data_IF_069584333049
#
_entry.id   IF_069584333049
#
_cell.length_a   1.000
_cell.length_b   1.000
_cell.length_c   1.000
_cell.angle_alpha   90.00
_cell.angle_beta   90.00
_cell.angle_gamma   90.00
#
_symmetry.space_group_name_H-M   'P 1'
#
loop_
_entity.id
_entity.type
_entity.pdbx_description
1 polymer ?
#
# COMPACT_ATOMS: atom_id res chain seq x y z
N UNK A 1 37.55 -32.21 19.69
CA UNK A 1 37.21 -30.93 19.51
C UNK A 1 37.97 -30.02 19.95
N UNK A 2 37.84 -28.78 18.67
CA UNK A 2 38.76 -27.94 19.01
C UNK A 2 38.38 -26.79 20.25
N UNK A 3 38.97 -26.24 21.51
CA UNK A 3 38.84 -25.34 22.03
C UNK A 3 38.12 -23.86 21.69
N UNK A 4 38.41 -23.75 20.26
CA UNK A 4 37.63 -22.67 19.91
C UNK A 4 36.39 -22.69 19.23
N UNK A 5 35.75 -24.20 18.54
CA UNK A 5 34.77 -24.36 18.52
C UNK A 5 34.12 -24.69 19.11
N UNK A 6 34.34 -24.46 20.82
CA UNK A 6 33.48 -25.03 22.12
C UNK A 6 33.23 -23.34 22.61
N UNK A 7 34.04 -22.61 22.74
CA UNK A 7 33.85 -21.45 22.58
C UNK A 7 33.14 -20.55 21.75
N UNK A 8 32.76 -20.43 20.22
CA UNK A 8 32.16 -19.98 19.96
C UNK A 8 30.66 -20.15 19.99
N UNK A 9 30.28 -21.64 19.98
CA UNK A 9 28.72 -22.41 20.61
C UNK A 9 28.71 -21.51 21.82
N UNK A 10 29.69 -21.47 22.68
CA UNK A 10 29.11 -20.97 24.36
C UNK A 10 28.35 -19.37 24.03
N UNK A 11 29.27 -18.40 23.22
CA UNK A 11 28.60 -17.10 22.78
C UNK A 11 27.56 -17.00 22.28
N UNK A 12 27.46 -18.08 20.87
CA UNK A 12 26.14 -18.15 19.98
C UNK A 12 25.21 -18.50 21.18
N UNK A 13 24.98 -19.26 22.28
CA UNK A 13 23.95 -19.68 23.25
C UNK A 13 23.77 -18.28 24.19
N UNK A 14 24.87 -17.64 24.79
CA UNK A 14 25.05 -16.12 25.47
C UNK A 14 23.66 -15.51 24.51
N UNK A 15 24.28 -15.03 22.54
CA UNK A 15 23.33 -14.43 22.17
C UNK A 15 22.01 -14.65 21.52
N UNK A 16 21.51 -15.79 21.81
CA UNK A 16 20.33 -16.67 21.82
C UNK A 16 19.44 -16.37 22.84
N UNK A 17 20.28 -16.59 23.98
CA UNK A 17 19.78 -16.15 25.42
C UNK A 17 18.89 -14.96 25.51
N UNK A 18 19.79 -13.52 24.93
CA UNK A 18 19.45 -12.51 25.01
C UNK A 18 18.41 -11.94 23.65
N UNK A 19 18.62 -12.73 22.94
CA UNK A 19 17.34 -12.45 22.01
C UNK A 19 16.12 -13.32 22.59
N UNK A 20 16.00 -14.49 23.28
CA UNK A 20 14.73 -15.05 23.78
C UNK A 20 14.24 -14.00 24.64
N UNK A 21 15.32 -12.98 25.71
CA UNK A 21 14.67 -12.57 26.66
C UNK A 21 14.31 -10.88 26.19
N UNK A 22 14.77 -10.51 25.09
CA UNK A 22 14.37 -9.32 24.51
C UNK A 22 12.69 -9.66 23.93
N UNK A 23 12.74 -10.64 23.08
CA UNK A 23 11.16 -11.15 23.11
C UNK A 23 10.27 -11.14 23.59
N UNK A 24 10.94 -11.66 25.06
CA UNK A 24 9.65 -11.45 25.88
C UNK A 24 9.43 -10.02 26.58
N UNK A 25 10.25 -9.32 26.44
CA UNK A 25 10.35 -8.20 27.35
C UNK A 25 9.23 -7.49 25.97
N UNK A 26 9.18 -7.64 24.70
CA UNK A 26 8.84 -7.02 23.34
C UNK A 26 7.38 -7.35 24.25
N UNK A 27 7.13 -8.61 24.53
CA UNK A 27 5.32 -9.63 24.70
C UNK A 27 5.04 -9.17 25.78
N UNK A 28 5.72 -8.68 26.73
CA UNK A 28 5.35 -7.86 27.86
C UNK A 28 5.20 -6.41 27.67
N UNK A 29 5.45 -5.96 26.93
CA UNK A 29 5.50 -4.31 26.20
C UNK A 29 5.50 -3.85 27.27
N UNK A 30 6.97 -4.05 28.22
CA UNK A 30 7.50 -2.76 29.31
C UNK A 30 8.70 -2.18 28.15
N UNK A 31 8.19 -1.30 27.62
CA UNK A 31 9.19 -0.08 27.04
C UNK A 31 10.63 -0.15 27.83
N UNK A 32 10.95 -0.25 28.97
CA UNK A 32 12.07 0.45 29.96
C UNK A 32 12.87 -1.17 29.62
N UNK A 33 11.72 -2.49 29.82
CA UNK A 33 12.87 -3.85 29.76
C UNK A 33 13.01 -3.69 28.47
N UNK A 34 12.40 -3.69 27.56
CA UNK A 34 12.65 -3.79 25.89
C UNK A 34 14.15 -2.96 25.60
N UNK A 35 14.38 -1.55 25.96
CA UNK A 35 15.27 -0.58 26.19
C UNK A 35 16.53 -0.59 27.04
N UNK A 36 16.32 -1.58 28.07
CA UNK A 36 16.98 -2.32 28.86
C UNK A 36 18.44 -3.08 27.87
N UNK A 37 17.89 -3.57 26.52
CA UNK A 37 18.51 -4.92 25.84
C UNK A 37 19.78 -4.00 24.83
N UNK A 38 19.51 -2.68 25.00
CA UNK A 38 20.34 -1.51 23.77
C UNK A 38 21.70 -0.82 24.59
N UNK A 39 22.33 -0.95 23.66
CA UNK A 39 23.43 0.26 23.92
C UNK A 39 22.89 1.57 23.98
N UNK A 40 23.16 2.67 24.72
CA UNK A 40 22.98 4.25 24.88
C UNK A 40 22.97 4.71 23.49
N UNK A 41 24.26 4.36 22.76
CA UNK A 41 24.14 4.61 21.28
C UNK A 41 23.72 3.88 20.28
N UNK A 42 22.70 3.16 20.36
CA UNK A 42 22.28 1.95 19.24
C UNK A 42 21.71 3.20 18.17
N UNK A 43 21.79 2.18 16.81
CA UNK A 43 21.59 2.72 15.72
C UNK A 43 20.51 1.62 15.21
N UNK A 44 19.16 2.17 14.58
CA UNK A 44 18.10 1.15 14.73
C UNK A 44 17.40 1.66 13.19
N UNK A 45 17.27 0.90 11.85
CA UNK A 45 16.84 1.33 10.83
C UNK A 45 15.22 0.50 11.39
N UNK A 46 13.87 1.07 11.56
CA UNK A 46 12.84 -0.22 11.75
C UNK A 46 12.12 0.48 10.66
N UNK A 47 11.15 -0.71 10.34
CA UNK A 47 10.40 -1.11 9.68
C UNK A 47 9.55 0.01 8.82
N UNK A 48 9.12 1.24 9.67
CA UNK A 48 8.15 1.82 9.84
C UNK A 48 8.75 3.58 10.22
N UNK A 49 8.00 4.39 9.74
CA UNK A 49 8.56 5.88 10.00
C UNK A 49 9.23 6.44 9.45
N UNK A 50 10.47 5.80 9.96
CA UNK A 50 11.56 6.98 10.07
C UNK A 50 12.96 5.99 9.41
N UNK A 51 13.71 6.85 8.57
CA UNK A 51 14.54 5.94 7.66
C UNK A 51 16.29 5.65 8.89
N UNK A 52 16.35 6.22 10.30
CA UNK A 52 17.16 5.99 10.94
C UNK A 52 16.44 6.29 12.40
N UNK A 53 16.67 5.95 13.05
CA UNK A 53 16.93 6.28 14.70
C UNK A 53 18.46 6.35 15.29
N UNK A 54 18.65 7.29 16.41
CA UNK A 54 20.11 7.19 17.02
C UNK A 54 19.93 7.65 18.38
N UNK A 55 20.47 6.33 19.18
CA UNK A 55 19.76 6.91 20.71
C UNK A 55 19.28 6.05 21.31
N UNK A 56 18.96 5.44 22.38
CA UNK A 56 17.97 4.09 23.06
C UNK A 56 16.99 5.58 23.04
N UNK A 57 17.22 6.50 23.47
CA UNK A 57 15.82 7.53 23.85
C UNK A 57 14.95 7.81 22.78
N UNK A 58 15.19 7.87 21.56
CA UNK A 58 15.19 8.05 20.34
C UNK A 58 14.20 6.49 19.97
N UNK A 59 15.09 5.93 20.18
CA UNK A 59 14.27 4.52 19.50
C UNK A 59 13.31 4.15 20.89
N UNK A 60 13.41 4.27 21.93
CA UNK A 60 12.72 3.88 22.67
C UNK A 60 11.08 4.35 23.03
N UNK A 61 11.24 6.01 22.32
CA UNK A 61 10.09 6.78 22.11
C UNK A 61 9.19 6.12 20.72
N UNK A 62 9.70 5.77 19.90
CA UNK A 62 9.08 4.53 18.75
C UNK A 62 8.87 3.11 19.05
N UNK A 63 9.39 2.83 20.18
CA UNK A 63 8.70 1.55 20.67
C UNK A 63 7.58 1.98 21.18
N UNK A 64 7.94 2.36 22.21
CA UNK A 64 6.21 3.27 22.42
C UNK A 64 5.27 3.29 21.62
N UNK A 65 5.55 4.11 20.31
CA UNK A 65 4.39 4.62 19.72
C UNK A 65 3.66 3.20 19.11
N UNK A 66 4.84 2.12 18.55
CA UNK A 66 4.56 1.02 17.52
C UNK A 66 3.82 0.24 18.81
N UNK A 67 4.09 0.06 20.33
CA UNK A 67 3.24 -0.82 21.07
C UNK A 67 1.57 -0.41 20.98
N UNK A 68 1.50 1.15 20.96
CA UNK A 68 0.36 1.67 21.20
C UNK A 68 -0.59 1.32 20.29
N UNK A 69 -0.08 0.82 18.94
CA UNK A 69 -0.69 0.66 17.65
C UNK A 69 -1.50 -0.70 17.84
N UNK A 70 -0.75 -1.34 18.62
CA UNK A 70 -0.99 -3.29 18.69
C UNK A 70 -2.09 -3.49 19.74
N UNK A 71 -3.57 -3.08 20.36
CA UNK A 71 -3.90 -2.77 21.37
C UNK A 71 -4.44 -4.48 22.38
N UNK A 72 -4.18 -5.48 20.98
CA UNK A 72 -4.18 -6.82 21.68
C UNK A 72 -3.00 -7.67 22.24
N UNK A 73 -3.05 -8.80 22.26
CA UNK A 73 -2.43 -9.83 22.97
C UNK A 73 -1.40 -9.76 21.43
N UNK A 74 -0.02 -9.83 21.78
CA UNK A 74 1.10 -9.03 21.27
C UNK A 74 1.86 -10.88 20.60
N UNK A 75 2.04 -10.88 18.99
CA UNK A 75 2.60 -12.38 18.79
C UNK A 75 4.35 -11.64 18.61
N UNK A 76 5.03 -12.05 19.17
CA UNK A 76 6.56 -11.81 18.36
C UNK A 76 7.32 -12.83 18.38
N UNK A 77 7.30 -13.49 17.75
CA UNK A 77 7.89 -14.71 17.91
C UNK A 77 8.86 -14.81 16.55
N UNK A 78 10.34 -15.45 16.85
CA UNK A 78 11.75 -15.50 15.86
C UNK A 78 11.52 -17.02 15.01
N UNK A 79 12.02 -16.88 14.22
CA UNK A 79 12.53 -18.12 13.16
C UNK A 79 13.88 -18.12 12.40
N UNK A 80 13.88 -19.39 11.98
CA UNK A 80 15.22 -19.29 11.11
C UNK A 80 16.54 -18.53 11.50
N UNK A 81 16.76 -18.44 13.18
CA UNK A 81 17.88 -18.04 13.47
C UNK A 81 19.06 -17.81 13.30
N UNK A 82 20.08 -17.13 12.91
CA UNK A 82 21.47 -17.14 12.55
C UNK A 82 21.81 -16.62 13.44
N UNK A 83 23.12 -17.35 14.28
CA UNK A 83 23.75 -16.01 15.21
C UNK A 83 25.42 -16.17 14.64
N UNK A 84 25.87 -15.39 14.39
CA UNK A 84 27.61 -15.23 14.29
C UNK A 84 28.23 -14.60 15.19
N UNK A 85 29.34 -15.18 16.27
CA UNK A 85 30.20 -14.18 17.23
C UNK A 85 31.37 -14.89 17.30
N UNK A 86 32.03 -13.27 17.23
CA UNK A 86 33.31 -13.79 18.00
C UNK A 86 34.22 -12.25 18.95
N UNK A 87 35.11 -12.90 20.00
CA UNK A 87 35.36 -12.50 21.01
C UNK A 87 34.46 -11.31 21.61
N UNK A 88 34.42 -10.07 21.54
CA UNK A 88 33.07 -9.02 22.10
C UNK A 88 32.18 -8.70 20.89
N UNK A 89 32.09 -9.13 19.72
CA UNK A 89 31.14 -8.38 19.06
C UNK A 89 30.48 -9.74 18.60
N UNK A 90 28.68 -9.84 17.77
CA UNK A 90 28.32 -11.00 17.39
C UNK A 90 26.95 -10.55 16.42
N UNK A 91 26.57 -10.99 15.28
CA UNK A 91 25.31 -10.58 14.84
C UNK A 91 24.48 -11.69 14.68
N UNK A 92 23.26 -11.72 14.81
CA UNK A 92 22.47 -12.73 14.58
C UNK A 92 21.55 -12.13 12.88
N UNK A 93 20.76 -12.61 12.21
CA UNK A 93 19.43 -12.87 11.72
C UNK A 93 18.61 -13.49 11.40
N UNK A 94 17.32 -13.48 11.37
CA UNK A 94 16.16 -14.04 11.28
C UNK A 94 15.08 -13.83 10.57
N UNK A 95 14.02 -14.49 10.90
CA UNK A 95 12.58 -14.17 10.18
C UNK A 95 11.79 -13.71 12.08
N UNK A 96 11.52 -12.85 12.03
CA UNK A 96 10.07 -12.37 12.95
C UNK A 96 8.80 -12.68 12.95
N UNK A 97 8.17 -13.02 13.18
CA UNK A 97 6.59 -12.91 13.38
C UNK A 97 5.96 -12.30 13.95
N UNK A 98 5.62 -10.83 13.70
CA UNK A 98 5.00 -10.11 14.99
C UNK A 98 3.82 -9.65 14.17
N UNK A 99 2.79 -9.51 15.03
CA UNK A 99 1.28 -8.65 15.20
C UNK A 99 0.86 -8.75 16.66
N UNK A 100 -0.62 -8.78 16.51
CA UNK A 100 -1.45 -8.52 17.53
C UNK A 100 -2.75 -9.91 17.55
N UNK A 101 -3.12 -9.97 18.24
CA UNK A 101 -4.73 -10.82 18.12
C UNK A 101 -5.78 -9.76 18.29
N UNK A 102 -6.65 -9.59 17.23
CA UNK A 102 -8.16 -9.08 17.29
C UNK A 102 -9.26 -8.98 18.25
N UNK A 103 -9.75 -8.35 18.28
CA UNK A 103 -11.00 -8.47 19.68
C UNK A 103 -11.80 -9.62 19.17
N UNK A 104 -11.71 -10.60 18.21
CA UNK A 104 -12.36 -12.01 17.59
C UNK A 104 -11.41 -12.84 17.95
N UNK A 105 -10.20 -12.62 18.58
CA UNK A 105 -9.51 -13.97 18.55
C UNK A 105 -8.65 -14.29 17.17
N UNK A 106 -8.57 -13.61 16.33
CA UNK A 106 -8.10 -13.47 14.92
C UNK A 106 -7.19 -13.26 15.16
N UNK A 107 -5.49 -14.02 14.85
CA UNK A 107 -4.22 -13.47 14.74
C UNK A 107 -3.68 -12.42 13.48
N UNK A 108 -3.68 -11.53 13.99
CA UNK A 108 -3.11 -10.30 12.42
C UNK A 108 -1.55 -10.34 12.86
N UNK A 109 -0.84 -11.44 11.74
CA UNK A 109 1.29 -11.12 11.70
C UNK A 109 1.28 -11.75 10.59
N UNK A 110 2.69 -10.84 10.92
CA UNK A 110 3.21 -11.05 9.34
C UNK A 110 4.69 -11.19 9.95
N UNK A 111 5.28 -11.66 8.78
CA UNK A 111 6.87 -12.15 8.86
C UNK A 111 7.97 -11.05 8.54
N UNK A 112 8.60 -10.64 9.17
CA UNK A 112 9.55 -9.86 8.92
C UNK A 112 10.73 -10.44 9.10
N UNK A 113 12.20 -9.83 8.27
CA UNK A 113 13.38 -9.90 8.46
C UNK A 113 14.02 -9.00 9.28
N UNK A 114 14.86 -9.34 10.37
CA UNK A 114 15.58 -8.78 11.56
C UNK A 114 16.77 -9.09 11.19
N UNK A 115 17.67 -8.39 11.41
CA UNK A 115 19.11 -7.97 11.67
C UNK A 115 19.49 -7.23 12.57
N UNK A 116 20.64 -7.93 14.05
CA UNK A 116 21.02 -7.50 15.16
C UNK A 116 22.44 -7.51 15.21
N UNK A 117 22.85 -6.34 15.67
CA UNK A 117 24.38 -6.45 15.56
C UNK A 117 24.55 -6.01 17.37
N UNK A 118 25.34 -7.30 18.04
CA UNK A 118 25.83 -6.85 19.35
C UNK A 118 27.04 -6.60 20.08
N UNK A 119 27.24 -6.13 20.94
CA UNK A 119 28.64 -5.86 21.44
C UNK A 119 28.12 -5.85 23.11
N UNK A 120 29.72 -6.60 23.32
CA UNK A 120 30.05 -6.74 25.02
C UNK A 120 30.43 -5.69 25.34
N UNK A 121 29.91 -5.16 26.41
CA UNK A 121 29.96 -4.00 27.11
C UNK A 121 30.22 -4.35 28.52
N UNK A 122 30.86 -3.77 29.54
CA UNK A 122 30.82 -3.74 31.26
C UNK A 122 30.62 -5.28 31.09
N UNK A 123 30.86 -6.32 30.56
CA UNK A 123 30.53 -7.67 30.51
C UNK A 123 29.02 -7.87 30.13
N UNK A 124 28.54 -7.21 29.84
CA UNK A 124 27.02 -7.49 29.33
C UNK A 124 26.95 -7.40 27.37
N UNK A 125 26.40 -8.47 26.96
CA UNK A 125 25.66 -7.78 25.79
C UNK A 125 24.63 -7.09 25.39
N UNK A 126 24.77 -5.97 24.58
CA UNK A 126 24.06 -4.84 24.56
C UNK A 126 24.04 -4.91 22.52
N UNK A 127 22.57 -4.56 22.26
CA UNK A 127 22.43 -4.41 20.87
C UNK A 127 23.28 -3.11 20.75
N UNK A 128 23.30 -3.24 19.71
CA UNK A 128 24.70 -1.58 19.37
C UNK A 128 23.97 -1.36 17.74
N UNK A 129 23.16 -2.04 16.79
CA UNK A 129 22.49 -2.07 15.70
C UNK A 129 21.36 -2.47 15.66
N UNK A 130 20.37 -1.98 15.21
CA UNK A 130 19.33 -3.25 14.86
C UNK A 130 18.72 -2.80 13.18
N UNK A 131 17.75 -3.59 12.86
CA UNK A 131 17.13 -3.64 11.47
C UNK A 131 16.22 -4.54 11.22
N UNK A 132 14.65 -4.10 11.03
CA UNK A 132 13.60 -4.52 10.67
C UNK A 132 13.48 -4.00 9.35
N UNK A 133 12.56 -5.27 8.23
CA UNK A 133 12.31 -4.90 7.20
C UNK A 133 11.26 -5.83 6.74
N UNK A 134 10.55 -4.94 5.96
CA UNK A 134 9.59 -6.39 5.20
C UNK A 134 10.14 -6.28 3.57
N UNK A 135 9.93 -7.05 2.07
CA UNK A 135 9.91 -6.81 0.87
C UNK A 135 8.96 -5.71 0.50
N UNK A 136 8.93 -5.52 -0.70
CA UNK A 136 8.15 -4.77 -0.95
C UNK A 136 7.81 -4.63 -2.67
N UNK A 137 6.63 -5.25 -3.01
CA UNK A 137 6.60 -4.98 -4.62
C UNK A 137 6.93 -4.32 -5.68
N UNK A 138 7.65 -4.47 -6.53
CA UNK A 138 8.35 -3.45 -7.58
C UNK A 138 7.25 -2.48 -8.30
N UNK A 139 6.10 -2.99 -8.38
CA UNK A 139 5.19 -2.68 -9.56
C UNK A 139 4.11 -1.44 -8.48
N UNK A 140 3.86 -2.27 -7.68
CA UNK A 140 2.86 -1.57 -6.74
C UNK A 140 3.77 -0.35 -5.31
N UNK A 141 4.92 -0.92 -5.24
CA UNK A 141 5.13 -0.19 -4.29
C UNK A 141 5.14 -0.60 -2.78
N UNK A 142 4.16 -1.57 -2.70
CA UNK A 142 3.51 -2.10 -1.35
C UNK A 142 4.34 -3.43 -0.92
N UNK A 143 4.40 -2.99 0.50
CA UNK A 143 5.09 -3.94 1.42
C UNK A 143 4.40 -5.14 1.40
N UNK A 144 4.95 -6.34 1.12
CA UNK A 144 4.68 -7.74 1.69
C UNK A 144 4.23 -8.25 2.93
N UNK A 145 3.81 -8.27 3.34
CA UNK A 145 3.25 -8.70 4.16
C UNK A 145 2.71 -10.11 4.99
N UNK A 146 2.51 -10.02 3.15
CA UNK A 146 1.57 -11.76 3.53
C UNK A 146 2.66 -13.34 3.36
N UNK A 147 3.80 -12.75 2.69
CA UNK A 147 4.90 -14.01 2.66
C UNK A 147 5.26 -14.64 3.79
N UNK A 148 5.83 -15.88 3.62
CA UNK A 148 5.55 -17.02 4.37
C UNK A 148 7.30 -17.75 4.27
N UNK A 149 7.72 -17.80 5.57
CA UNK A 149 8.95 -18.70 5.92
C UNK A 149 9.46 -19.50 4.00
N UNK A 150 8.21 -20.46 4.04
CA UNK A 150 9.05 -21.45 2.79
C UNK A 150 8.83 -20.57 1.59
N UNK A 151 8.49 -19.07 1.18
CA UNK A 151 8.38 -18.63 0.32
C UNK A 151 7.31 -18.59 -0.76
N UNK A 152 6.09 -19.10 0.49
CA UNK A 152 4.61 -19.05 -0.31
C UNK A 152 3.98 -17.72 0.31
N UNK A 153 3.07 -17.13 -0.36
CA UNK A 153 2.11 -16.44 0.14
C UNK A 153 1.20 -16.91 0.94
N UNK A 154 0.63 -16.38 1.70
CA UNK A 154 -0.46 -16.34 2.46
C UNK A 154 -1.88 -16.46 1.79
N UNK A 155 -2.66 -16.77 1.54
CA UNK A 155 -3.91 -16.21 0.63
C UNK A 155 -4.42 -15.44 1.44
N UNK A 156 -4.58 -14.38 0.45
CA UNK A 156 -5.19 -12.98 0.87
C UNK A 156 -6.50 -12.46 0.70
N UNK A 157 -7.63 -12.57 1.17
CA UNK A 157 -8.99 -12.79 0.61
C UNK A 157 -8.90 -11.66 -0.14
N UNK A 158 -8.12 -10.64 -0.30
CA UNK A 158 -7.82 -9.66 -1.59
C UNK A 158 -6.78 -9.96 -1.74
N UNK A 159 -6.76 -9.94 -3.59
CA UNK A 159 -5.87 -10.58 -4.20
C UNK A 159 -4.89 -9.69 -4.38
N UNK A 160 -3.67 -9.94 -4.35
CA UNK A 160 -2.45 -9.10 -4.83
C UNK A 160 -2.43 -8.05 -5.88
N UNK A 161 -2.09 -6.73 -5.55
CA UNK A 161 -2.58 -5.65 -6.15
C UNK A 161 -4.17 -5.33 -6.57
N UNK A 162 -5.34 -5.72 -6.30
CA UNK A 162 -6.59 -5.31 -6.11
C UNK A 162 -6.77 -4.39 -5.04
N UNK A 163 -7.64 -3.48 -5.36
CA UNK A 163 -7.99 -2.69 -3.55
C UNK A 163 -9.70 -3.09 -3.60
N UNK A 164 -10.05 -3.21 -2.22
CA UNK A 164 -11.80 -2.93 -2.02
C UNK A 164 -12.65 -2.56 -2.73
N UNK A 165 -12.62 -2.14 -3.25
CA UNK A 165 -13.20 -1.50 -4.57
C UNK A 165 -12.32 -1.57 -5.87
N UNK A 166 -13.08 -2.68 -6.98
CA UNK A 166 -12.61 -2.46 -8.19
C UNK A 166 -13.67 -2.14 -9.37
N UNK A 167 -13.70 -1.03 -10.40
CA UNK A 167 -14.48 -1.13 -11.10
C UNK A 167 -15.08 -1.99 -12.16
N UNK A 168 -15.90 -2.34 -12.51
CA UNK A 168 -16.11 -3.24 -13.32
C UNK A 168 -16.91 -2.75 -15.09
N UNK A 169 -16.12 -2.35 -15.67
CA UNK A 169 -16.89 -1.84 -17.06
C UNK A 169 -17.36 -2.82 -18.39
N UNK A 170 -18.54 -2.37 -18.44
CA UNK A 170 -19.62 -3.15 -19.22
C UNK A 170 -19.15 -2.45 -20.77
N UNK A 171 -18.74 -2.82 -21.25
CA UNK A 171 -18.71 -1.65 -23.19
C UNK A 171 -19.12 -3.17 -24.10
N UNK A 172 -19.48 -2.00 -25.24
CA UNK A 172 -19.92 -2.98 -26.46
C UNK A 172 -18.13 -2.62 -27.48
N UNK A 173 -17.39 -3.78 -27.14
CA UNK A 173 -16.04 -4.15 -27.86
C UNK A 173 -14.93 -3.51 -26.39
N UNK A 174 -15.09 -4.70 -25.65
CA UNK A 174 -14.22 -4.19 -24.17
C UNK A 174 -12.58 -4.22 -24.81
N UNK A 175 -12.61 -5.33 -25.73
CA UNK A 175 -10.94 -5.38 -26.20
C UNK A 175 -10.48 -4.04 -27.08
N UNK A 176 -11.35 -3.37 -27.31
CA UNK A 176 -11.29 -2.17 -28.32
C UNK A 176 -10.95 -0.89 -27.20
N UNK A 177 -11.90 -1.27 -25.56
CA UNK A 177 -11.92 -0.41 -24.63
C UNK A 177 -9.81 -0.40 -24.08
N UNK A 178 -9.73 -1.80 -23.78
CA UNK A 178 -8.46 -1.76 -23.60
C UNK A 178 -7.17 -1.42 -23.77
N UNK A 179 -7.51 -1.58 -25.52
CA UNK A 179 -6.53 -0.47 -26.23
C UNK A 179 -6.37 1.01 -26.32
N UNK A 180 -7.63 1.68 -25.80
CA UNK A 180 -8.11 3.20 -25.99
C UNK A 180 -7.20 2.95 -24.14
N UNK A 181 -7.79 2.67 -23.42
CA UNK A 181 -7.14 2.60 -22.03
C UNK A 181 -5.77 2.61 -22.08
N UNK A 182 -5.21 2.16 -22.59
CA UNK A 182 -3.52 1.65 -22.53
C UNK A 182 -2.82 3.29 -23.36
N UNK A 183 -3.58 3.95 -24.39
CA UNK A 183 -3.28 5.06 -24.79
C UNK A 183 -3.74 5.93 -24.49
N UNK A 184 -4.94 6.61 -23.64
CA UNK A 184 -5.31 7.62 -23.33
C UNK A 184 -5.37 7.32 -21.83
N UNK A 185 -4.89 6.68 -21.42
CA UNK A 185 -4.44 6.55 -19.77
C UNK A 185 -3.46 5.98 -19.36
N UNK A 186 -2.32 5.58 -20.10
CA UNK A 186 -1.11 4.44 -19.72
C UNK A 186 -1.61 3.53 -18.99
N UNK A 187 -2.52 3.21 -19.79
CA UNK A 187 -2.77 1.61 -18.82
C UNK A 187 -2.14 0.58 -19.14
N UNK A 188 -1.56 -0.44 -18.27
CA UNK A 188 -1.35 -1.71 -18.36
C UNK A 188 -2.24 -2.89 -18.28
N UNK A 189 -2.25 -3.95 -19.69
CA UNK A 189 -3.52 -5.00 -19.99
C UNK A 189 -2.48 -5.80 -18.46
N UNK A 190 -3.47 -6.56 -17.48
CA UNK A 190 -3.08 -7.39 -16.91
C UNK A 190 -3.49 -8.80 -17.35
N UNK A 191 -4.77 -8.68 -18.56
CA UNK A 191 -5.01 -10.15 -18.67
C UNK A 191 -5.97 -10.07 -19.56
N UNK A 192 -6.80 -11.39 -20.39
CA UNK A 192 -8.07 -11.15 -20.92
C UNK A 192 -8.14 -12.28 -20.96
N UNK A 193 -9.47 -12.89 -21.08
CA UNK A 193 -10.04 -13.76 -21.19
C UNK A 193 -11.34 -13.63 -22.50
N UNK A 194 -11.23 -14.23 -23.85
CA UNK A 194 -12.15 -14.28 -24.43
C UNK A 194 -13.18 -15.30 -24.35
N UNK A 195 -14.30 -15.61 -24.71
CA UNK A 195 -15.09 -16.59 -24.54
C UNK A 195 -15.55 -17.30 -25.74
N UNK A 196 -16.10 -18.51 -26.40
CA UNK A 196 -16.27 -19.30 -27.54
C UNK A 196 -16.11 -17.77 -28.39
N UNK A 197 -17.51 -17.01 -28.76
CA UNK A 197 -17.57 -16.53 -29.94
C UNK A 197 -16.89 -15.06 -30.18
N UNK A 198 -15.77 -15.19 -29.40
CA UNK A 198 -14.60 -14.13 -29.11
C UNK A 198 -14.74 -12.57 -28.62
N UNK A 199 -16.21 -12.50 -27.48
CA UNK A 199 -16.53 -11.43 -26.78
C UNK A 199 -15.56 -11.83 -25.46
N UNK A 200 -15.25 -10.93 -25.10
CA UNK A 200 -14.70 -10.92 -23.66
C UNK A 200 -15.32 -10.80 -23.02
N UNK A 201 -15.04 -12.67 -22.27
CA UNK A 201 -16.29 -12.46 -20.69
C UNK A 201 -15.13 -11.71 -19.32
N UNK A 202 -14.01 -11.59 -19.64
CA UNK A 202 -13.32 -10.88 -18.86
C UNK A 202 -11.89 -10.38 -19.19
N UNK A 203 -11.21 -8.47 -18.81
CA UNK A 203 -10.05 -8.26 -18.97
C UNK A 203 -10.02 -7.63 -18.01
N UNK A 204 -8.62 -7.16 -17.77
CA UNK A 204 -7.76 -6.46 -17.03
C UNK A 204 -6.86 -5.38 -17.41
N UNK A 205 -6.79 -3.96 -16.71
CA UNK A 205 -5.87 -3.20 -16.90
C UNK A 205 -5.43 -2.39 -15.47
N UNK A 206 -4.74 -1.84 -15.05
CA UNK A 206 -3.86 -1.27 -14.13
C UNK A 206 -3.69 -0.11 -14.74
N UNK A 207 -4.01 1.23 -14.19
CA UNK A 207 -3.67 2.42 -14.59
C UNK A 207 -3.42 3.00 -12.93
N UNK A 208 -2.15 3.60 -12.93
CA UNK A 208 -1.59 4.18 -11.93
C UNK A 208 -1.66 2.42 -10.36
N UNK A 209 -2.38 2.83 -9.41
CA UNK A 209 -2.15 1.77 -8.22
C UNK A 209 -3.38 1.05 -8.25
N UNK A 210 -4.35 1.44 -9.23
CA UNK A 210 -5.83 0.66 -9.60
C UNK A 210 -5.53 -0.53 -10.29
N UNK A 211 -6.74 -0.94 -10.20
CA UNK A 211 -7.49 -1.44 -10.89
C UNK A 211 -8.80 -1.86 -11.93
N UNK A 212 -8.61 -1.63 -13.30
CA UNK A 212 -10.46 -1.51 -14.28
C UNK A 212 -10.57 -2.87 -14.42
N UNK A 213 -11.41 -3.75 -13.99
CA UNK A 213 -11.61 -4.54 -15.07
C UNK A 213 -13.01 -4.32 -16.08
N UNK A 214 -12.90 -5.19 -16.91
CA UNK A 214 -14.22 -5.10 -18.54
C UNK A 214 -14.12 -6.35 -18.83
N UNK A 215 -15.57 -6.28 -19.44
CA UNK A 215 -16.11 -7.12 -19.90
C UNK A 215 -16.88 -6.79 -21.01
N UNK A 216 -17.13 -7.52 -22.33
CA UNK A 216 -18.37 -6.87 -23.03
C UNK A 216 -19.55 -7.27 -22.80
N UNK A 217 -20.51 -6.64 -23.23
CA UNK A 217 -21.87 -6.98 -23.39
C UNK A 217 -22.40 -8.08 -23.24
N UNK A 218 -23.21 -8.58 -22.59
CA UNK A 218 -24.15 -9.76 -22.54
C UNK A 218 -25.89 -9.32 -21.98
N UNK A 219 -26.38 -8.77 -23.18
CA UNK A 219 -27.62 -8.61 -22.50
C UNK A 219 -28.32 -9.76 -21.90
N UNK A 220 -28.00 -11.22 -22.01
CA UNK A 220 -28.86 -12.33 -21.84
C UNK A 220 -28.44 -12.47 -20.32
N UNK A 221 -27.42 -11.94 -19.76
CA UNK A 221 -27.21 -12.01 -18.31
C UNK A 221 -27.19 -10.53 -17.59
N UNK A 222 -28.27 -9.88 -18.10
CA UNK A 222 -28.13 -8.29 -17.83
C UNK A 222 -27.20 -7.37 -17.96
N UNK A 223 -25.96 -7.82 -18.81
CA UNK A 223 -24.90 -7.33 -18.54
C UNK A 223 -24.78 -5.92 -20.22
N UNK A 224 -25.44 -4.81 -19.51
CA UNK A 224 -25.01 -4.01 -20.58
C UNK A 224 -24.25 -3.04 -20.36
N UNK A 225 -24.22 -2.17 -21.82
CA UNK A 225 -23.05 -1.31 -21.53
C UNK A 225 -23.45 0.57 -21.67
N UNK A 226 -22.93 1.31 -21.53
CA UNK A 226 -23.50 2.55 -21.75
C UNK A 226 -23.92 2.97 -22.89
N UNK A 227 -23.46 2.73 -23.55
CA UNK A 227 -24.13 2.70 -25.78
C UNK A 227 -25.42 2.03 -25.29
N UNK A 228 -25.83 1.00 -24.66
CA UNK A 228 -26.99 0.15 -25.40
C UNK A 228 -27.74 1.03 -24.21
N UNK A 229 -27.52 1.20 -22.77
CA UNK A 229 -28.04 2.30 -21.67
C UNK A 229 -28.29 3.08 -22.76
N UNK A 230 -28.04 4.06 -23.44
CA UNK A 230 -27.72 5.56 -23.83
C UNK A 230 -27.62 6.24 -22.77
N UNK A 231 -26.53 5.88 -21.73
CA UNK A 231 -26.09 6.79 -21.03
C UNK A 231 -25.59 5.96 -19.96
N UNK A 232 -24.55 6.52 -18.89
CA UNK A 232 -23.75 6.15 -17.65
C UNK A 232 -24.37 6.92 -16.28
N UNK A 233 -24.63 6.37 -15.46
CA UNK A 233 -25.05 6.71 -14.22
C UNK A 233 -23.84 7.11 -13.72
N UNK A 234 -22.45 6.41 -13.94
CA UNK A 234 -21.47 6.52 -12.78
C UNK A 234 -20.09 7.15 -13.79
N UNK A 235 -19.42 7.85 -12.98
CA UNK A 235 -18.09 8.21 -13.48
C UNK A 235 -17.12 8.16 -12.76
N UNK A 236 -15.99 7.41 -13.32
CA UNK A 236 -14.70 6.99 -12.88
C UNK A 236 -14.00 8.09 -12.47
N UNK A 237 -13.32 8.33 -11.42
CA UNK A 237 -12.60 9.65 -10.92
C UNK A 237 -11.29 9.10 -10.93
N UNK A 238 -10.16 9.71 -12.07
CA UNK A 238 -9.05 9.42 -11.67
C UNK A 238 -8.39 10.77 -11.25
N UNK A 239 -7.38 10.70 -9.77
CA UNK A 239 -6.35 11.30 -9.36
C UNK A 239 -5.23 11.22 -10.65
N UNK A 240 -4.57 12.36 -10.78
CA UNK A 240 -2.98 12.06 -11.65
C UNK A 240 -2.73 13.43 -11.65
N UNK A 241 -0.84 13.12 -11.34
CA UNK A 241 -0.22 14.15 -10.68
C UNK A 241 -0.29 15.66 -12.29
N UNK A 242 -0.63 15.41 -13.56
CA UNK A 242 -1.44 16.16 -14.22
C UNK A 242 -2.40 16.12 -14.83
N UNK A 243 -3.35 17.05 -14.81
CA UNK A 243 -4.60 16.85 -15.69
C UNK A 243 -4.68 17.02 -16.32
N UNK A 244 -3.96 18.27 -17.00
CA UNK A 244 -3.73 18.80 -18.37
C UNK A 244 -3.16 17.71 -19.57
N UNK A 245 -2.08 17.16 -19.31
CA UNK A 245 -1.08 16.58 -19.91
C UNK A 245 -2.28 15.13 -20.17
N UNK A 246 -3.15 14.49 -18.78
CA UNK A 246 -3.86 13.68 -18.74
C UNK A 246 -5.15 13.55 -19.56
N UNK A 247 -5.60 14.67 -19.82
CA UNK A 247 -6.91 15.01 -20.33
C UNK A 247 -6.61 15.22 -22.32
N UNK A 248 -5.75 16.01 -21.96
CA UNK A 248 -5.33 15.91 -23.80
C UNK A 248 -5.09 15.02 -24.42
N UNK A 249 -4.22 14.13 -23.46
CA UNK A 249 -4.07 11.96 -24.01
C UNK A 249 -5.35 11.93 -24.13
N UNK A 250 -5.79 11.70 -23.59
CA UNK A 250 -7.66 11.15 -24.04
C UNK A 250 -8.45 11.55 -24.74
N UNK A 251 -8.19 12.98 -24.97
CA UNK A 251 -8.79 13.41 -25.84
C UNK A 251 -8.27 13.48 -27.44
N UNK A 252 -7.00 13.37 -27.46
CA UNK A 252 -6.45 13.08 -28.44
C UNK A 252 -6.62 11.09 -29.04
N UNK A 253 -6.80 10.37 -28.05
CA UNK A 253 -7.05 9.19 -28.28
C UNK A 253 -8.27 8.57 -28.96
N UNK A 254 -9.42 10.10 -28.45
CA UNK A 254 -10.78 9.96 -29.39
C UNK A 254 -11.29 10.10 -27.69
N UNK A 255 -11.55 10.44 -26.94
CA UNK A 255 -12.03 10.84 -26.24
C UNK A 255 -13.29 12.23 -26.10
N UNK A 256 -14.50 12.47 -26.02
CA UNK A 256 -15.27 13.40 -25.93
C UNK A 256 -15.10 14.11 -25.02
N UNK A 257 -15.28 15.08 -24.92
CA UNK A 257 -15.25 16.65 -23.63
C UNK A 257 -16.57 16.40 -23.49
N UNK A 258 -17.17 16.14 -22.16
CA UNK A 258 -18.64 16.65 -21.45
C UNK A 258 -18.19 18.01 -20.71
N UNK A 259 -16.94 17.95 -19.27
CA UNK A 259 -16.78 19.12 -19.10
C UNK A 259 -15.53 19.65 -19.37
N UNK A 260 -15.12 20.81 -19.90
CA UNK A 260 -13.61 21.17 -20.01
C UNK A 260 -13.23 21.06 -18.85
N UNK A 261 -11.53 21.35 -18.85
CA UNK A 261 -10.59 21.03 -17.88
C UNK A 261 -10.68 22.55 -17.17
N UNK A 262 -11.09 22.67 -15.70
CA UNK A 262 -10.76 24.37 -15.16
C UNK A 262 -10.52 23.74 -13.46
N UNK A 263 -9.91 24.64 -12.74
CA UNK A 263 -9.82 25.32 -11.78
C UNK A 263 -11.14 24.98 -11.47
N UNK A 264 -11.60 24.24 -10.53
CA UNK A 264 -12.72 24.16 -9.34
C UNK A 264 -12.48 25.35 -8.69
N UNK A 265 -13.97 25.50 -7.79
CA UNK A 265 -13.99 26.17 -6.23
C UNK A 265 -13.59 25.29 -5.21
N UNK A 266 -13.60 24.26 -5.23
CA UNK A 266 -13.13 22.51 -4.25
C UNK A 266 -11.51 22.67 -4.34
N UNK A 267 -10.75 23.13 -5.27
CA UNK A 267 -9.38 22.69 -5.12
C UNK A 267 -8.67 22.15 -6.16
N UNK A 268 -9.48 21.98 -7.11
CA UNK A 268 -9.00 20.79 -8.11
C UNK A 268 -8.79 21.44 -9.82
N UNK A 269 -7.96 21.03 -10.47
CA UNK A 269 -7.86 21.35 -11.37
C UNK A 269 -8.48 20.26 -12.16
N UNK A 270 -9.93 20.07 -12.58
CA UNK A 270 -10.88 19.07 -13.06
C UNK A 270 -11.49 19.36 -14.14
N UNK A 271 -12.01 18.12 -14.76
CA UNK A 271 -12.87 17.65 -16.09
C UNK A 271 -13.34 16.55 -16.31
N UNK A 272 -14.28 16.43 -16.97
CA UNK A 272 -14.73 15.14 -17.36
C UNK A 272 -14.56 15.09 -18.92
N UNK A 273 -14.79 13.94 -19.57
CA UNK A 273 -14.50 13.11 -20.72
C UNK A 273 -15.76 12.28 -20.80
N UNK A 274 -16.59 11.91 -21.84
CA UNK A 274 -16.73 10.71 -22.36
C UNK A 274 -15.85 9.80 -23.35
N UNK A 275 -15.34 8.30 -22.28
CA UNK A 275 -14.53 7.58 -23.83
C UNK A 275 -15.79 6.98 -24.82
N UNK A 276 -14.94 6.22 -25.84
CA UNK A 276 -15.96 5.88 -27.24
C UNK A 276 -16.77 5.06 -26.16
N UNK A 277 -16.55 4.44 -24.99
CA UNK A 277 -17.08 3.38 -25.03
C UNK A 277 -18.73 3.52 -24.00
N UNK A 278 -18.82 4.96 -23.89
CA UNK A 278 -19.96 5.56 -23.49
C UNK A 278 -19.48 5.75 -21.72
N UNK A 279 -18.37 5.36 -21.19
CA UNK A 279 -18.10 5.33 -20.02
C UNK A 279 -17.70 7.02 -19.76
N UNK A 280 -18.11 7.51 -18.08
CA UNK A 280 -17.47 8.94 -17.83
C UNK A 280 -16.04 8.73 -17.21
N UNK A 281 -15.60 9.61 -17.19
CA UNK A 281 -13.78 9.91 -16.46
C UNK A 281 -13.77 10.74 -16.13
N UNK A 282 -13.69 11.16 -14.72
CA UNK A 282 -13.16 12.32 -14.65
C UNK A 282 -11.85 12.33 -14.59
N UNK A 283 -11.49 13.49 -14.53
CA UNK A 283 -9.69 14.25 -14.43
C UNK A 283 -9.38 15.07 -13.60
N UNK A 284 -8.58 14.25 -12.59
CA UNK A 284 -8.48 15.81 -11.29
C UNK A 284 -6.66 15.56 -11.41
N UNK A 285 -6.57 17.12 -11.13
CA UNK A 285 -4.95 16.96 -10.00
C UNK A 285 -5.66 18.26 -8.98
N UNK A 286 -5.18 17.64 -7.52
CA UNK A 286 -5.81 18.79 -6.37
C UNK A 286 -4.48 20.26 -6.90
N UNK A 287 -4.55 21.41 -6.44
CA UNK A 287 -4.19 22.20 -7.12
C UNK A 287 -3.70 23.05 -5.84
N UNK A 288 -4.92 23.19 -4.74
CA UNK A 288 -5.37 23.92 -3.49
C UNK A 288 -5.82 23.47 -2.08
N UNK A 289 -5.29 23.52 -1.55
CA UNK A 289 -5.81 23.34 -0.36
C UNK A 289 -6.66 24.38 0.17
N UNK A 290 -8.21 24.04 1.11
CA UNK A 290 -8.98 25.03 1.27
C UNK A 290 -9.93 24.41 2.59
N UNK A 291 -10.23 25.34 3.41
CA UNK A 291 -11.63 24.99 4.55
C UNK A 291 -12.42 24.59 3.93
N UNK A 292 -13.68 24.01 4.43
CA UNK A 292 -14.83 23.84 4.39
C UNK A 292 -15.79 25.14 4.19
N UNK A 293 -15.46 26.33 4.99
CA UNK A 293 -16.19 27.30 4.94
C UNK A 293 -15.96 28.21 3.73
N UNK A 294 -14.73 27.68 3.32
CA UNK A 294 -14.26 28.51 1.43
C UNK A 294 -15.18 27.92 0.74
N UNK A 295 -14.92 26.49 0.76
CA UNK A 295 -15.89 25.88 -0.26
C UNK A 295 -17.05 25.87 -0.03
N UNK A 296 -17.67 25.96 1.13
CA UNK A 296 -19.38 26.22 1.08
C UNK A 296 -19.68 27.43 0.70
N UNK A 297 -18.69 28.64 0.66
CA UNK A 297 -18.95 30.23 -0.02
C UNK A 297 -18.88 30.01 -1.32
N UNK A 298 -18.04 29.79 -1.84
CA UNK A 298 -17.46 28.94 -3.65
C UNK A 298 -18.60 28.24 -4.25
N UNK A 299 -19.09 27.42 -3.61
CA UNK A 299 -20.38 26.43 -3.90
C UNK A 299 -21.24 27.48 -4.25
N UNK A 300 -22.25 28.54 -3.21
CA UNK A 300 -23.00 29.08 -3.07
C UNK A 300 -22.92 30.54 -4.22
N UNK A 301 -21.73 30.32 -4.33
CA UNK A 301 -21.47 31.80 -5.33
C UNK A 301 -21.98 30.63 -7.18
N UNK A 302 -21.11 29.60 -7.08
CA UNK A 302 -20.96 29.37 -8.42
C UNK A 302 -22.27 28.82 -8.90
N UNK A 303 -23.57 28.17 -7.44
CA UNK A 303 -24.64 27.65 -8.10
C UNK A 303 -25.16 28.87 -8.54
N UNK A 304 -25.15 30.30 -8.13
CA UNK A 304 -26.09 31.02 -8.81
C UNK A 304 -25.59 31.91 -9.57
N UNK A 305 -23.90 31.91 -10.10
CA UNK A 305 -24.08 32.33 -11.32
C UNK A 305 -24.30 31.30 -12.54
N UNK A 306 -24.62 29.53 -12.21
CA UNK A 306 -24.77 28.78 -13.20
C UNK A 306 -26.41 28.70 -13.08
N UNK A 307 -27.45 29.01 -12.29
CA UNK A 307 -28.40 29.47 -12.59
C UNK A 307 -28.81 30.64 -13.66
N UNK A 308 -28.28 31.71 -13.43
CA UNK A 308 -27.81 33.30 -13.99
C UNK A 308 -27.63 33.13 -15.69
N UNK A 309 -26.73 32.39 -15.89
CA UNK A 309 -26.48 31.20 -17.12
C UNK A 309 -27.44 30.66 -18.09
N UNK A 310 -28.46 29.77 -17.23
CA UNK A 310 -29.31 29.00 -17.78
C UNK A 310 -30.07 29.58 -17.79
N UNK A 311 -30.96 31.19 -17.10
CA UNK A 311 -32.11 32.03 -17.47
C UNK A 311 -31.60 32.74 -18.72
N UNK A 312 -30.52 33.25 -18.51
CA UNK A 312 -30.22 34.02 -19.75
C UNK A 312 -29.83 33.53 -21.63
N UNK A 313 -29.84 31.78 -21.45
CA UNK A 313 -29.75 31.55 -22.48
C UNK A 313 -31.00 30.66 -23.36
N UNK A 314 -32.33 31.32 -22.83
CA UNK A 314 -33.34 31.50 -23.61
C UNK A 314 -34.02 32.50 -23.90
#
# INVERSE_FOLDING_TARGET
>A
MDTASVKNTAVQSEIRTKLDNWCKAVKSRDVKSIMSHYAPNVVAFDAVQQLKFNGVEAYGKHWAACLAMCPGPMVFDLGDVDISAENDLAFSFCLINCGATDENGVQKTSWMRMTSGFRKLDGQWKVVHEHFSAPFDMQTGKALFDLQPDGSTKLSAIPQGMNTITPHLICAGAAEAIEFYKKAFNATELGRLAGPDGKLMHGAVRIGDSVVMLMDEFPQCGAMSPRTLKGTPVSVHLYVDNADTSFERAVAAGAKVIMPLADMFWGDRYGVIEDPFGHHWSIATHIRDLSHEEIQTAAQQACAQGADALNNAK
#
